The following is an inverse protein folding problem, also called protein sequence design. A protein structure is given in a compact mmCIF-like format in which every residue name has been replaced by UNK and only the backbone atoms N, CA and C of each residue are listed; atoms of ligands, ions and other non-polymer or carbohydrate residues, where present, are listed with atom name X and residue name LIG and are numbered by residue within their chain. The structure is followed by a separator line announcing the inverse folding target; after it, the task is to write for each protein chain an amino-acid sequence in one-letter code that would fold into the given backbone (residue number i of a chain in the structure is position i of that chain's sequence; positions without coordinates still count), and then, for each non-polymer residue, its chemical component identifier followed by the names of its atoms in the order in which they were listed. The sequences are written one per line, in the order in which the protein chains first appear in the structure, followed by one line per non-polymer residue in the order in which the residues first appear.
data_IF_526599162958
#
_entry.id   IF_526599162958
#
_cell.length_a   1.000
_cell.length_b   1.000
_cell.length_c   1.000
_cell.angle_alpha   90.00
_cell.angle_beta   90.00
_cell.angle_gamma   90.00
#
_symmetry.space_group_name_H-M   'P 1'
#
loop_
_entity.id
_entity.type
_entity.pdbx_description
1 polymer ?
#
# COMPACT_ATOMS: atom_id res chain seq x y z
N UNK A 1 -19.68 -79.41 -44.31
CA UNK A 1 -21.05 -78.67 -44.38
C UNK A 1 -20.78 -77.83 -42.70
N UNK A 2 -21.88 -76.80 -42.77
CA UNK A 2 -21.46 -75.74 -42.94
C UNK A 2 -21.56 -74.96 -41.06
N UNK A 3 -20.62 -73.79 -41.33
CA UNK A 3 -20.91 -72.47 -41.85
C UNK A 3 -21.96 -71.68 -40.16
N UNK A 4 -20.91 -70.38 -39.81
CA UNK A 4 -21.90 -69.69 -40.18
C UNK A 4 -22.52 -68.72 -38.99
N UNK A 5 -22.34 -67.77 -38.02
CA UNK A 5 -23.28 -66.60 -38.01
C UNK A 5 -24.68 -66.85 -37.53
N UNK A 6 -25.35 -65.74 -36.48
CA UNK A 6 -25.97 -64.80 -36.65
C UNK A 6 -26.03 -63.90 -35.26
N UNK A 7 -25.66 -62.56 -35.37
CA UNK A 7 -26.53 -61.73 -34.50
C UNK A 7 -27.43 -60.85 -34.76
N UNK A 8 -28.09 -60.62 -33.74
CA UNK A 8 -29.28 -59.56 -33.85
C UNK A 8 -30.19 -58.75 -32.74
N UNK A 9 -29.69 -57.66 -32.14
CA UNK A 9 -31.13 -56.69 -32.70
C UNK A 9 -31.48 -56.51 -31.39
N UNK A 10 -31.80 -55.61 -30.64
CA UNK A 10 -32.31 -53.95 -30.77
C UNK A 10 -32.46 -53.38 -29.44
N UNK A 11 -32.48 -51.93 -29.36
CA UNK A 11 -32.89 -50.74 -30.17
C UNK A 11 -32.86 -49.82 -29.10
N UNK A 12 -32.30 -48.43 -29.29
CA UNK A 12 -33.06 -47.47 -29.17
C UNK A 12 -32.16 -46.89 -28.57
N UNK A 13 -31.84 -45.47 -28.55
CA UNK A 13 -31.68 -44.32 -29.58
C UNK A 13 -31.66 -42.88 -29.35
N UNK A 14 -31.63 -42.51 -30.09
CA UNK A 14 -30.90 -40.78 -30.67
C UNK A 14 -30.87 -40.54 -29.70
N UNK A 15 -30.00 -39.48 -29.31
CA UNK A 15 -29.82 -37.88 -29.60
C UNK A 15 -28.42 -36.57 -29.22
N UNK A 16 -28.09 -36.30 -30.16
CA UNK A 16 -27.53 -34.84 -29.93
C UNK A 16 -26.51 -34.03 -29.21
N UNK A 17 -24.99 -34.34 -30.25
CA UNK A 17 -23.77 -33.61 -29.97
C UNK A 17 -24.33 -31.99 -29.66
N UNK A 18 -24.24 -31.68 -28.32
CA UNK A 18 -24.44 -29.80 -27.87
C UNK A 18 -22.77 -30.00 -27.11
N UNK A 19 -22.05 -28.69 -28.69
CA UNK A 19 -21.27 -28.02 -27.79
C UNK A 19 -21.28 -27.34 -26.70
N UNK A 20 -20.78 -26.93 -25.70
CA UNK A 20 -20.46 -26.00 -24.86
C UNK A 20 -19.40 -26.03 -24.05
N UNK A 21 -18.88 -24.84 -24.06
CA UNK A 21 -17.59 -23.82 -23.90
C UNK A 21 -16.78 -23.51 -23.21
N UNK A 22 -15.42 -22.90 -24.16
CA UNK A 22 -14.25 -22.59 -23.26
C UNK A 22 -15.11 -21.49 -22.22
N UNK A 23 -14.66 -21.52 -21.12
CA UNK A 23 -14.17 -20.27 -20.41
C UNK A 23 -14.34 -20.60 -18.78
N UNK A 24 -13.50 -20.91 -18.09
CA UNK A 24 -13.01 -20.65 -17.05
C UNK A 24 -12.18 -20.89 -15.79
N UNK A 25 -11.08 -19.46 -16.02
CA UNK A 25 -10.09 -18.85 -15.61
C UNK A 25 -10.73 -18.91 -14.28
N UNK A 26 -10.78 -19.81 -13.08
CA UNK A 26 -10.23 -19.79 -12.01
C UNK A 26 -10.40 -18.50 -11.10
N UNK A 27 -11.58 -17.69 -10.76
CA UNK A 27 -11.14 -16.36 -9.95
C UNK A 27 -10.88 -16.74 -8.76
N UNK A 28 -9.28 -16.65 -8.53
CA UNK A 28 -8.94 -17.11 -7.31
C UNK A 28 -9.00 -15.70 -6.65
N UNK A 29 -10.06 -16.05 -5.52
CA UNK A 29 -10.36 -15.25 -4.38
C UNK A 29 -9.16 -14.36 -4.26
N UNK A 30 -7.93 -13.47 -4.29
CA UNK A 30 -7.18 -12.75 -3.83
C UNK A 30 -8.31 -12.12 -2.36
N UNK A 31 -7.23 -12.87 -1.62
CA UNK A 31 -7.71 -12.51 -0.37
C UNK A 31 -7.48 -10.65 0.28
N UNK A 32 -8.87 -10.28 0.83
CA UNK A 32 -8.92 -8.77 0.62
C UNK A 32 -7.91 -8.50 1.46
N UNK A 33 -7.48 -8.28 0.56
CA UNK A 33 -5.47 -6.96 1.24
C UNK A 33 -6.42 -6.04 1.79
N UNK A 34 -5.86 -5.32 2.73
CA UNK A 34 -6.08 -3.62 3.56
C UNK A 34 -5.43 -2.94 2.29
N UNK A 35 -6.60 -1.93 2.66
CA UNK A 35 -5.80 -0.46 1.94
C UNK A 35 -5.10 -0.49 1.54
N UNK A 36 -3.94 -0.24 0.99
CA UNK A 36 -2.27 0.32 0.58
C UNK A 36 -2.41 1.49 1.32
N UNK A 37 -1.86 2.03 2.00
CA UNK A 37 -1.58 3.13 2.92
C UNK A 37 -0.46 4.11 2.31
N UNK A 38 -1.02 5.88 2.11
CA UNK A 38 -0.13 6.80 1.31
C UNK A 38 0.22 7.49 2.36
N UNK A 39 1.18 7.86 2.59
CA UNK A 39 1.51 8.93 3.93
C UNK A 39 2.02 9.72 3.20
N UNK A 40 1.66 11.23 3.68
CA UNK A 40 1.96 12.88 2.38
C UNK A 40 2.25 13.89 3.73
N UNK A 41 2.87 14.67 2.99
CA UNK A 41 3.35 16.10 4.07
C UNK A 41 1.89 16.35 4.69
N UNK A 42 1.04 17.47 3.62
CA UNK A 42 -0.06 18.42 3.75
C UNK A 42 -1.71 17.50 3.57
N UNK A 43 -2.48 18.00 4.12
CA UNK A 43 -3.95 17.68 4.10
C UNK A 43 -4.36 18.02 2.60
N UNK A 44 -3.77 19.02 1.61
CA UNK A 44 -4.17 19.12 0.71
C UNK A 44 -3.73 18.18 -0.39
N UNK A 45 -2.61 17.96 -0.96
CA UNK A 45 -1.61 17.01 -1.46
C UNK A 45 -2.60 15.68 -0.95
N UNK A 46 -3.11 15.00 0.07
CA UNK A 46 -4.00 13.73 1.03
C UNK A 46 -5.29 13.49 -0.40
N UNK A 47 -6.22 15.17 -0.20
CA UNK A 47 -7.30 14.99 -0.71
C UNK A 47 -7.33 14.91 -2.33
N UNK A 48 -6.20 15.60 -3.22
CA UNK A 48 -6.04 15.58 -4.28
C UNK A 48 -5.48 13.81 -5.20
N UNK A 49 -4.72 13.43 -3.88
CA UNK A 49 -3.97 12.06 -4.06
C UNK A 49 -5.11 10.94 -3.89
N UNK A 50 -5.89 10.72 -2.73
CA UNK A 50 -6.58 10.39 -3.06
C UNK A 50 -7.85 9.88 -4.00
N UNK A 51 -8.52 11.24 -4.42
CA UNK A 51 -9.04 11.20 -5.56
C UNK A 51 -8.60 10.76 -6.65
N UNK A 52 -7.50 10.76 -7.04
CA UNK A 52 -6.80 10.40 -8.03
C UNK A 52 -6.58 8.66 -8.31
N UNK A 53 -6.01 8.45 -6.33
CA UNK A 53 -5.68 6.49 -7.12
C UNK A 53 -7.19 6.63 -6.04
N UNK A 54 -7.82 6.34 -5.70
CA UNK A 54 -9.68 6.25 -5.42
C UNK A 54 -9.13 5.26 -4.31
N UNK A 55 -10.20 4.27 -4.03
CA UNK A 55 -10.65 3.46 -2.96
C UNK A 55 -9.54 1.98 -2.97
N UNK A 56 -8.54 1.79 -3.30
CA UNK A 56 -6.92 0.67 -3.58
C UNK A 56 -6.58 1.36 -2.24
N UNK A 57 -5.93 2.65 -1.67
CA UNK A 57 -5.39 3.34 -0.83
C UNK A 57 -6.17 4.41 -0.19
N UNK A 58 -5.59 4.04 1.74
CA UNK A 58 -5.71 5.26 2.44
C UNK A 58 -4.56 6.27 2.30
N UNK A 59 -5.14 7.45 2.22
CA UNK A 59 -3.80 8.25 2.26
C UNK A 59 -4.33 9.35 3.56
N UNK A 60 -2.96 9.48 4.19
CA UNK A 60 -2.79 10.24 5.42
C UNK A 60 -1.98 11.15 5.06
N UNK A 61 -2.40 12.42 5.99
CA UNK A 61 -1.24 13.68 6.11
C UNK A 61 -0.51 13.51 7.18
N UNK A 62 0.99 13.36 7.48
CA UNK A 62 1.14 14.16 8.51
C UNK A 62 1.53 15.49 9.00
N UNK A 63 0.59 16.49 8.14
CA UNK A 63 0.48 17.26 8.91
C UNK A 63 2.01 18.39 9.15
N UNK A 64 3.06 18.25 8.14
CA UNK A 64 4.69 18.33 8.37
C UNK A 64 5.39 17.61 9.20
N UNK A 65 6.12 18.16 10.04
CA UNK A 65 7.29 17.00 10.88
C UNK A 65 6.19 16.98 12.49
N UNK A 66 6.65 15.22 13.04
CA UNK A 66 5.70 14.78 14.16
C UNK A 66 6.65 14.30 14.17
N UNK A 67 8.55 14.46 14.52
CA UNK A 67 9.00 14.36 15.59
C UNK A 67 9.68 15.68 15.51
N UNK A 68 10.75 16.39 16.64
CA UNK A 68 11.52 17.48 16.87
C UNK A 68 12.64 16.84 18.14
N UNK A 69 13.61 17.95 17.79
CA UNK A 69 14.83 18.09 19.34
C UNK A 69 13.61 18.10 20.28
N UNK A 70 13.94 18.08 21.32
CA UNK A 70 13.48 18.21 23.18
C UNK A 70 13.40 19.81 23.27
N UNK A 71 12.20 20.71 23.68
CA UNK A 71 12.47 21.94 23.80
C UNK A 71 13.28 22.51 25.26
N UNK A 72 13.79 21.26 25.76
CA UNK A 72 14.63 21.12 26.93
C UNK A 72 16.00 20.16 26.65
N UNK A 73 17.46 21.34 27.12
CA UNK A 73 18.74 20.74 26.98
C UNK A 73 19.21 21.35 25.59
N UNK A 74 20.24 20.49 25.19
CA UNK A 74 20.69 20.68 23.80
C UNK A 74 19.87 19.99 22.79
N UNK A 75 19.36 18.51 23.25
CA UNK A 75 18.77 17.78 22.25
C UNK A 75 19.86 17.23 21.07
N UNK A 76 20.54 17.32 21.72
CA UNK A 76 22.13 16.63 20.46
C UNK A 76 23.18 16.52 21.73
N UNK A 77 23.99 15.05 21.33
CA UNK A 77 24.80 15.03 22.37
C UNK A 77 26.50 15.85 21.73
N UNK A 78 26.77 17.46 22.69
CA UNK A 78 28.04 17.96 22.14
C UNK A 78 29.06 17.17 23.09
N UNK A 79 28.78 16.76 24.21
CA UNK A 79 29.67 16.56 25.30
C UNK A 79 30.48 15.36 25.00
N UNK A 80 30.16 14.04 23.89
CA UNK A 80 30.65 12.98 23.84
C UNK A 80 30.99 13.28 22.48
N UNK A 81 30.62 14.11 21.81
CA UNK A 81 31.25 14.28 19.76
C UNK A 81 30.43 13.38 19.27
N UNK A 82 29.65 12.63 19.43
CA UNK A 82 29.05 12.00 18.70
C UNK A 82 27.83 13.15 17.56
N UNK A 83 27.74 13.87 18.55
CA UNK A 83 26.78 14.86 17.49
C UNK A 83 24.82 13.95 17.41
N UNK A 84 24.92 13.23 18.16
CA UNK A 84 23.71 12.18 17.92
C UNK A 84 22.77 13.02 18.44
N UNK A 85 21.48 13.14 17.77
CA UNK A 85 20.38 13.83 18.59
C UNK A 85 19.04 12.72 18.67
N UNK A 86 18.58 13.27 19.84
CA UNK A 86 17.83 13.16 20.31
C UNK A 86 16.42 13.76 20.34
N UNK A 87 15.53 12.87 19.72
CA UNK A 87 14.06 13.34 18.76
C UNK A 87 12.76 12.73 19.70
N UNK A 88 11.74 13.55 20.02
CA UNK A 88 10.20 13.70 20.67
C UNK A 88 9.24 13.64 19.52
N UNK A 89 8.04 12.97 19.83
CA UNK A 89 7.30 12.98 19.47
C UNK A 89 6.28 14.35 19.72
N UNK A 90 5.93 15.51 18.63
CA UNK A 90 5.48 16.82 18.67
C UNK A 90 3.68 16.18 19.41
N UNK A 91 3.72 16.86 20.76
CA UNK A 91 2.31 16.59 21.53
C UNK A 91 1.21 16.43 20.97
N UNK A 92 1.27 17.62 19.68
CA UNK A 92 -0.05 17.93 18.83
C UNK A 92 -0.17 16.90 17.79
N UNK A 93 0.75 15.91 17.43
CA UNK A 93 1.08 15.03 16.63
C UNK A 93 1.18 13.36 17.01
N UNK A 94 0.78 13.23 18.42
CA UNK A 94 0.91 11.81 18.94
C UNK A 94 0.07 11.31 18.20
N UNK A 95 -1.42 11.68 18.33
CA UNK A 95 -2.96 11.49 17.49
C UNK A 95 -2.44 10.98 15.74
N UNK A 96 -2.02 11.81 15.70
CA UNK A 96 -1.46 11.39 13.42
C UNK A 96 -0.67 10.41 13.42
N UNK A 97 0.70 10.69 15.17
CA UNK A 97 1.28 9.44 14.67
C UNK A 97 0.51 8.12 15.00
N UNK A 98 -0.33 8.04 15.97
CA UNK A 98 -1.08 6.72 16.19
C UNK A 98 -1.76 6.27 15.42
N UNK A 99 -2.36 7.20 14.22
CA UNK A 99 -3.50 6.80 13.54
C UNK A 99 -2.44 5.92 12.57
N UNK A 100 -1.21 6.50 11.89
CA UNK A 100 -0.51 6.25 10.44
C UNK A 100 -0.02 5.20 10.98
N UNK A 101 0.73 4.99 12.60
CA UNK A 101 0.87 3.43 13.26
C UNK A 101 -0.37 2.45 12.82
N UNK A 102 -1.37 3.18 13.33
CA UNK A 102 -2.43 1.80 13.14
C UNK A 102 -3.19 1.06 11.82
N UNK A 103 -2.61 2.51 10.76
CA UNK A 103 -3.07 2.04 9.17
C UNK A 103 -1.88 1.18 8.62
N UNK A 104 -0.57 1.57 8.90
CA UNK A 104 0.17 0.91 8.70
C UNK A 104 0.31 -1.01 9.01
N UNK A 105 -0.32 -1.00 10.35
CA UNK A 105 -0.24 -2.14 10.53
C UNK A 105 -1.05 -3.18 9.76
N UNK A 106 -2.14 -2.46 9.41
CA UNK A 106 -3.28 -3.34 8.41
C UNK A 106 -3.25 -3.10 6.74
N UNK A 107 -2.46 -2.15 6.59
CA UNK A 107 -1.84 -1.91 5.13
C UNK A 107 -0.88 -3.52 4.56
N UNK A 108 -1.05 -3.98 3.64
CA UNK A 108 -0.07 -4.33 3.09
C UNK A 108 1.40 -3.61 2.45
N UNK A 109 1.46 -2.36 2.22
CA UNK A 109 2.55 -1.62 1.86
C UNK A 109 1.89 -0.19 1.95
N UNK A 110 3.71 0.43 2.93
CA UNK A 110 2.93 1.72 2.72
C UNK A 110 3.72 2.52 1.69
N UNK A 111 3.26 3.85 1.59
CA UNK A 111 3.99 4.54 0.65
C UNK A 111 4.70 5.82 1.40
N UNK A 112 5.49 6.01 0.83
CA UNK A 112 6.04 7.58 1.65
C UNK A 112 6.01 8.77 0.09
N UNK A 113 5.04 9.73 0.33
CA UNK A 113 5.05 10.27 -0.57
C UNK A 113 4.78 12.33 -0.25
N UNK A 114 6.17 11.73 0.55
CA UNK A 114 6.73 13.58 1.11
C UNK A 114 7.39 14.11 -0.27
N UNK A 115 7.53 15.12 -0.37
CA UNK A 115 8.25 16.36 -1.14
C UNK A 115 9.86 15.48 -1.86
N UNK A 116 10.09 15.73 -2.76
CA UNK A 116 11.58 15.11 -3.23
C UNK A 116 12.71 16.29 -2.81
N UNK A 117 12.66 16.39 -1.30
CA UNK A 117 13.80 17.25 -1.12
C UNK A 117 14.16 16.84 0.14
N UNK A 118 15.52 17.50 0.59
CA UNK A 118 15.87 17.40 1.87
C UNK A 118 14.98 17.14 3.09
N UNK A 119 14.02 17.85 3.16
CA UNK A 119 12.55 18.36 4.54
C UNK A 119 11.93 17.23 4.21
N UNK A 120 11.42 16.84 2.93
CA UNK A 120 10.57 15.75 2.59
C UNK A 120 11.43 14.50 2.97
N UNK A 121 12.34 13.68 2.99
CA UNK A 121 13.28 12.80 3.01
C UNK A 121 13.34 12.77 4.55
N UNK A 122 13.88 14.13 5.41
CA UNK A 122 13.82 13.91 6.67
C UNK A 122 12.36 13.99 6.89
N UNK A 123 11.36 14.31 7.04
CA UNK A 123 9.89 13.83 7.38
C UNK A 123 9.44 12.73 7.14
N UNK A 124 9.76 11.94 6.29
CA UNK A 124 9.52 10.08 5.83
C UNK A 124 10.42 9.92 6.74
N UNK A 125 11.21 9.85 6.94
CA UNK A 125 12.53 9.57 7.96
C UNK A 125 11.75 9.41 9.64
N UNK A 126 11.44 10.31 9.50
CA UNK A 126 10.87 10.42 11.01
C UNK A 126 8.91 10.06 11.27
N UNK A 127 8.87 9.55 10.29
CA UNK A 127 7.71 9.37 10.38
C UNK A 127 7.65 7.82 10.37
N UNK A 128 8.54 7.35 9.38
CA UNK A 128 8.65 5.46 9.92
C UNK A 128 9.62 5.29 11.77
N UNK A 129 10.48 6.29 12.01
CA UNK A 129 10.83 5.85 13.64
C UNK A 129 9.50 6.53 14.21
N UNK A 130 8.97 7.60 14.41
CA UNK A 130 7.79 8.03 15.35
C UNK A 130 6.41 6.65 15.22
N UNK A 131 6.26 5.82 14.20
CA UNK A 131 5.40 4.96 14.14
C UNK A 131 5.60 3.53 14.11
N UNK A 132 7.33 3.55 14.42
CA UNK A 132 7.55 2.31 13.98
C UNK A 132 7.51 1.02 12.77
N UNK A 133 7.43 1.68 11.78
CA UNK A 133 6.72 0.92 10.89
C UNK A 133 8.30 0.39 10.14
N UNK A 134 8.25 -1.07 9.71
CA UNK A 134 9.29 -1.46 9.41
C UNK A 134 9.52 -0.99 7.83
N UNK A 135 10.49 -0.84 7.56
CA UNK A 135 11.53 -0.28 6.14
C UNK A 135 11.05 -1.42 5.08
N UNK A 136 11.41 -2.45 5.33
CA UNK A 136 10.67 -3.47 4.31
C UNK A 136 9.08 -3.61 4.14
N UNK A 137 8.48 -2.69 4.27
CA UNK A 137 6.61 -2.54 3.99
C UNK A 137 6.53 -1.20 3.23
N UNK A 138 7.82 -0.31 3.68
CA UNK A 138 7.93 0.39 3.06
C UNK A 138 8.19 0.61 1.48
N UNK A 139 8.14 1.81 0.88
CA UNK A 139 8.24 2.59 -0.54
C UNK A 139 8.47 3.70 -0.73
N UNK A 140 9.47 4.19 -0.93
CA UNK A 140 9.42 6.19 -1.55
C UNK A 140 8.80 6.27 -2.99
N UNK A 141 8.12 6.78 -3.17
CA UNK A 141 7.11 7.74 -4.62
C UNK A 141 7.50 8.82 -4.62
N UNK A 142 7.90 9.40 -5.65
CA UNK A 142 8.15 10.50 -6.02
C UNK A 142 7.55 10.93 -7.11
N UNK A 143 6.72 12.20 -7.15
CA UNK A 143 6.45 13.21 -8.12
C UNK A 143 6.63 14.56 -8.30
N UNK A 144 6.75 15.11 -9.18
CA UNK A 144 7.34 16.44 -9.50
C UNK A 144 5.92 17.31 -9.61
N UNK A 145 4.66 16.58 -10.00
CA UNK A 145 3.18 17.26 -10.69
C UNK A 145 2.26 16.61 -10.04
N UNK A 146 1.08 17.07 -9.15
CA UNK A 146 0.04 16.13 -8.74
C UNK A 146 -1.08 16.27 -9.76
N UNK A 147 -0.87 15.54 -11.20
CA UNK A 147 -1.77 15.21 -12.40
C UNK A 147 -1.76 14.05 -11.95
N UNK A 148 -3.14 14.01 -12.85
CA UNK A 148 -3.57 12.13 -12.70
C UNK A 148 -2.44 11.54 -13.33
N UNK A 149 -2.18 11.48 -14.73
CA UNK A 149 -1.17 10.74 -15.46
C UNK A 149 0.31 10.36 -14.04
N UNK A 150 0.89 11.49 -13.94
CA UNK A 150 2.16 11.55 -13.13
C UNK A 150 2.09 10.43 -11.75
N UNK A 151 0.19 10.83 -11.04
CA UNK A 151 0.44 9.71 -9.74
C UNK A 151 -0.04 8.71 -10.27
N UNK A 152 -0.73 8.48 -11.25
CA UNK A 152 -1.00 6.81 -11.84
C UNK A 152 0.39 6.09 -12.21
N UNK A 153 1.28 6.79 -12.41
CA UNK A 153 2.50 6.47 -13.40
C UNK A 153 3.75 5.97 -12.17
N UNK A 154 2.92 6.89 -10.79
CA UNK A 154 4.25 6.52 -10.01
C UNK A 154 3.82 5.38 -8.24
N UNK A 155 2.55 5.53 -9.13
CA UNK A 155 1.82 4.08 -7.79
C UNK A 155 1.38 2.82 -8.68
#
# INVERSE_FOLDING_TARGET
MPKRTSSATATGGKKAAKRAPANGAAKGSRARGGKDLVIVESPAKARTIEGILGDKYRVIASVGHVRDLPNYGYGVDVKGGSFEPTYEVLKDKRDVVKEIKTAAGKAERVFLSTDPDREGEAISWHILEAAKIPAEKTQRVVFHEITKPAIEAAF
#
